data_IF_234889913216
#
_entry.id   IF_234889913216
#
_cell.length_a   1.000
_cell.length_b   1.000
_cell.length_c   1.000
_cell.angle_alpha   90.00
_cell.angle_beta   90.00
_cell.angle_gamma   90.00
#
_symmetry.space_group_name_H-M   'P 1'
#
loop_
_entity.id
_entity.type
_entity.pdbx_description
1 polymer ?
#
# COMPACT_ATOMS: atom_id res chain seq x y z
N UNK A 1 -0.02 -35.41 -9.48
CA UNK A 1 -0.53 -34.34 -8.70
C UNK A 1 -0.78 -33.37 -9.18
N UNK A 2 -1.97 -32.26 -10.19
CA UNK A 2 -1.64 -31.73 -10.97
C UNK A 2 -1.15 -30.37 -9.87
N UNK A 3 -0.39 -29.98 -11.06
CA UNK A 3 1.00 -28.41 -10.84
C UNK A 3 -0.51 -27.43 -10.20
N UNK A 4 -1.82 -27.35 -9.92
CA UNK A 4 -2.59 -26.56 -9.40
C UNK A 4 -3.28 -26.74 -8.57
N UNK A 5 -2.82 -27.91 -7.66
CA UNK A 5 -3.53 -28.52 -6.66
C UNK A 5 -3.65 -27.29 -5.27
N UNK A 6 -2.28 -27.28 -5.03
CA UNK A 6 -2.22 -26.33 -3.62
C UNK A 6 -3.11 -24.68 -3.85
N UNK A 7 -3.32 -24.00 -5.11
CA UNK A 7 -3.99 -23.03 -5.40
C UNK A 7 -5.54 -23.35 -5.24
N UNK A 8 -5.76 -24.61 -6.04
CA UNK A 8 -7.28 -24.84 -5.58
C UNK A 8 -7.86 -25.46 -5.01
N UNK A 9 -6.73 -25.74 -3.88
CA UNK A 9 -7.07 -25.55 -2.10
C UNK A 9 -7.27 -24.47 -1.80
N UNK A 10 -5.94 -23.89 -1.87
CA UNK A 10 -6.53 -22.01 -1.26
C UNK A 10 -7.40 -21.56 -1.96
N UNK A 11 -8.33 -21.34 -3.38
CA UNK A 11 -9.20 -21.15 -3.60
C UNK A 11 -10.89 -21.73 -2.70
N UNK A 12 -10.81 -22.83 -2.60
CA UNK A 12 -12.05 -23.54 -2.09
C UNK A 12 -11.94 -22.61 -0.44
N UNK A 13 -10.81 -23.19 -0.29
CA UNK A 13 -10.84 -22.27 1.41
C UNK A 13 -11.30 -20.73 1.86
N UNK A 14 -10.76 -20.42 0.74
CA UNK A 14 -11.40 -18.34 0.64
C UNK A 14 -12.73 -19.04 0.45
N UNK A 15 -13.06 -19.36 -0.53
CA UNK A 15 -14.71 -19.43 -1.16
C UNK A 15 -15.23 -20.02 0.42
N UNK A 16 -14.75 -21.09 1.11
CA UNK A 16 -15.89 -21.37 2.06
C UNK A 16 -15.71 -20.11 3.42
N UNK A 17 -14.52 -20.01 3.97
CA UNK A 17 -14.66 -18.51 4.45
C UNK A 17 -15.47 -17.60 4.32
N UNK A 18 -15.48 -17.22 2.85
CA UNK A 18 -16.56 -16.33 2.50
C UNK A 18 -17.79 -16.74 2.07
N UNK A 19 -18.47 -18.10 2.48
CA UNK A 19 -19.87 -18.77 1.94
C UNK A 19 -20.11 -18.77 0.58
N UNK A 20 -18.74 -18.99 -0.27
CA UNK A 20 -18.97 -18.85 -1.44
C UNK A 20 -19.47 -20.65 -1.90
N UNK A 21 -20.67 -20.69 -2.66
CA UNK A 21 -21.00 -22.40 -3.06
C UNK A 21 -20.34 -23.08 -4.15
N UNK A 22 -19.96 -22.24 -5.10
CA UNK A 22 -18.97 -22.94 -6.09
C UNK A 22 -17.79 -22.43 -6.41
N UNK A 23 -16.58 -22.73 -5.98
CA UNK A 23 -15.50 -22.44 -5.92
C UNK A 23 -14.41 -22.88 -7.26
N UNK A 24 -15.86 -23.87 -7.93
CA UNK A 24 -14.76 -24.04 -9.41
C UNK A 24 -14.44 -23.06 -10.62
N UNK A 25 -15.78 -21.94 -10.34
CA UNK A 25 -15.43 -21.08 -11.30
C UNK A 25 -14.28 -19.85 -10.99
N UNK A 26 -13.56 -19.93 -9.89
CA UNK A 26 -12.56 -19.34 -9.88
C UNK A 26 -11.12 -20.20 -9.85
N UNK A 27 -10.97 -21.18 -10.16
CA UNK A 27 -9.70 -21.86 -10.36
C UNK A 27 -8.98 -21.51 -11.32
N UNK A 28 -9.37 -20.84 -12.47
CA UNK A 28 -8.52 -19.72 -13.87
C UNK A 28 -7.96 -18.49 -13.80
N UNK A 29 -9.09 -18.00 -13.15
CA UNK A 29 -8.91 -16.32 -12.42
C UNK A 29 -9.74 -15.98 -11.46
N UNK A 30 -9.53 -16.00 -10.18
CA UNK A 30 -10.33 -15.78 -8.86
C UNK A 30 -11.13 -14.20 -8.93
N UNK A 31 -12.28 -14.00 -9.52
CA UNK A 31 -12.83 -12.34 -9.29
C UNK A 31 -13.37 -12.22 -7.64
N UNK A 32 -12.71 -11.44 -6.79
CA UNK A 32 -13.58 -11.45 -5.67
C UNK A 32 -13.67 -9.84 -5.60
N UNK A 33 -15.11 -9.85 -4.17
CA UNK A 33 -14.78 -8.08 -4.31
C UNK A 33 -14.92 -7.94 -2.23
N UNK A 34 -14.51 -7.30 -2.33
CA UNK A 34 -14.34 -6.86 -0.49
C UNK A 34 -14.22 -5.54 -0.39
N UNK A 35 -15.16 -5.41 0.68
CA UNK A 35 -15.61 -3.48 0.90
C UNK A 35 -15.34 -2.58 -0.59
N UNK A 36 -16.24 -3.35 -1.37
CA UNK A 36 -16.35 -2.35 -2.74
C UNK A 36 -14.73 -2.29 -3.59
N UNK A 37 -14.19 -2.96 -3.62
CA UNK A 37 -12.45 -2.98 -3.89
C UNK A 37 -13.11 -4.32 -4.69
N UNK A 38 -12.72 -4.08 -6.22
CA UNK A 38 -12.43 -5.85 -6.91
C UNK A 38 -10.71 -6.09 -6.58
N UNK A 39 -10.91 -7.66 -6.54
CA UNK A 39 -9.74 -8.01 -6.77
C UNK A 39 -9.84 -9.11 -7.24
N UNK A 40 -8.58 -9.53 -8.07
CA UNK A 40 -8.01 -10.43 -9.01
C UNK A 40 -6.92 -11.67 -8.52
N UNK A 41 -7.34 -12.31 -7.86
CA UNK A 41 -6.55 -13.69 -8.08
C UNK A 41 -5.96 -14.30 -8.98
N UNK A 42 -4.39 -14.61 -9.03
CA UNK A 42 -3.89 -15.74 -10.43
C UNK A 42 -2.79 -16.32 -9.84
N UNK A 43 -2.93 -17.64 -10.50
CA UNK A 43 -1.83 -18.61 -10.27
C UNK A 43 -0.78 -18.11 -10.95
N UNK A 44 0.46 -18.30 -10.62
CA UNK A 44 1.90 -17.91 -11.14
C UNK A 44 2.67 -19.36 -10.77
N UNK A 45 3.56 -19.74 -11.78
CA UNK A 45 4.29 -21.13 -11.88
C UNK A 45 5.19 -20.77 -12.27
N UNK A 46 6.66 -20.55 -12.00
CA UNK A 46 7.71 -20.12 -12.02
C UNK A 46 8.74 -20.90 -11.78
N UNK A 47 10.40 -20.77 -12.06
CA UNK A 47 11.62 -21.66 -11.76
C UNK A 47 11.54 -21.49 -9.85
N UNK A 48 11.30 -19.89 -9.74
CA UNK A 48 11.56 -19.32 -8.25
C UNK A 48 10.38 -20.24 -7.26
N UNK A 49 9.26 -20.59 -7.82
CA UNK A 49 8.23 -21.55 -7.00
C UNK A 49 6.86 -21.10 -7.59
N UNK A 50 6.06 -21.30 -7.23
CA UNK A 50 4.67 -20.82 -6.93
C UNK A 50 4.10 -19.93 -6.01
N UNK A 51 3.36 -19.45 -6.38
CA UNK A 51 2.63 -18.21 -5.87
C UNK A 51 1.38 -17.71 -6.34
N UNK A 52 0.65 -17.12 -5.38
CA UNK A 52 -0.81 -16.41 -5.94
C UNK A 52 -0.38 -15.25 -5.87
N UNK A 53 -0.72 -14.24 -7.20
CA UNK A 53 -0.41 -13.00 -7.78
C UNK A 53 -2.01 -12.12 -6.96
N UNK A 54 -2.01 -11.12 -6.19
CA UNK A 54 -3.17 -10.54 -6.10
C UNK A 54 -2.78 -9.25 -6.43
N UNK A 55 -3.80 -8.58 -7.52
CA UNK A 55 -4.14 -7.77 -7.61
C UNK A 55 -5.36 -7.02 -6.98
N UNK A 56 -5.46 -5.60 -6.01
CA UNK A 56 -6.18 -5.00 -5.82
C UNK A 56 -6.61 -3.53 -6.97
N UNK A 57 -7.95 -3.41 -7.02
CA UNK A 57 -8.60 -2.44 -8.10
C UNK A 57 -8.13 -1.14 -7.11
N UNK A 58 -7.39 -0.11 -6.73
CA UNK A 58 -7.37 1.26 -6.29
C UNK A 58 -8.32 2.27 -6.71
N UNK A 59 -8.49 1.97 -8.03
CA UNK A 59 -9.27 2.62 -8.80
C UNK A 59 -8.89 3.92 -9.81
N UNK A 60 -9.50 5.23 -10.31
CA UNK A 60 -8.47 5.81 -11.13
C UNK A 60 -7.48 6.88 -10.48
N UNK A 61 -6.66 6.92 -11.73
CA UNK A 61 -5.90 7.83 -11.29
C UNK A 61 -6.45 9.40 -10.92
N UNK A 62 -6.18 9.74 -10.36
CA UNK A 62 -6.56 11.53 -9.92
C UNK A 62 -6.52 12.42 -10.97
N UNK A 63 -7.23 13.06 -11.56
CA UNK A 63 -7.18 14.25 -13.18
C UNK A 63 -6.36 15.14 -12.42
N UNK A 64 -6.34 15.80 -11.02
CA UNK A 64 -6.09 17.37 -10.53
C UNK A 64 -4.67 16.26 -9.96
N UNK A 65 -3.82 16.73 -9.48
CA UNK A 65 -2.41 16.86 -9.16
C UNK A 65 -1.28 15.34 -9.68
N UNK A 66 -2.18 15.18 -10.97
CA UNK A 66 -1.55 13.16 -11.17
C UNK A 66 -0.56 13.00 -11.53
N UNK A 67 0.59 14.19 -11.46
CA UNK A 67 2.30 13.74 -11.10
C UNK A 67 2.72 13.98 -9.60
N UNK A 68 2.19 14.64 -9.02
CA UNK A 68 2.23 14.69 -7.35
C UNK A 68 1.28 12.95 -6.70
N UNK A 69 0.07 12.88 -7.12
CA UNK A 69 0.01 11.31 -7.19
C UNK A 69 0.82 9.79 -7.00
N UNK A 70 1.03 10.38 -8.24
CA UNK A 70 2.03 9.20 -9.00
C UNK A 70 3.17 9.11 -8.22
N UNK A 71 3.94 10.08 -8.42
CA UNK A 71 5.45 10.71 -7.29
C UNK A 71 5.33 10.33 -5.83
N UNK A 72 3.92 10.36 -5.00
CA UNK A 72 3.14 10.25 -3.87
C UNK A 72 3.16 8.23 -3.88
N UNK A 73 3.02 7.30 -4.46
CA UNK A 73 2.84 6.25 -5.38
C UNK A 73 4.44 5.46 -5.27
N UNK A 74 4.91 6.20 -5.81
CA UNK A 74 6.51 5.62 -6.47
C UNK A 74 7.11 5.59 -4.61
N UNK A 75 6.94 6.76 -3.63
CA UNK A 75 7.63 7.15 -3.06
C UNK A 75 7.05 5.49 -2.03
N UNK A 76 5.68 5.64 -1.58
CA UNK A 76 5.21 4.63 -1.05
C UNK A 76 5.70 3.59 -1.44
N UNK A 77 5.61 3.10 -2.86
CA UNK A 77 6.42 1.95 -3.10
C UNK A 77 8.07 1.52 -2.45
N UNK A 78 8.59 2.35 -2.62
CA UNK A 78 10.06 2.33 -1.48
C UNK A 78 10.30 2.29 -0.27
N UNK A 79 9.57 2.57 0.25
CA UNK A 79 9.10 2.40 1.88
C UNK A 79 8.68 1.08 1.85
N UNK A 80 7.54 0.36 1.23
CA UNK A 80 7.23 -0.80 1.17
C UNK A 80 8.01 -2.19 0.18
N UNK A 81 8.63 -1.89 -0.02
CA UNK A 81 9.57 -2.71 -0.60
C UNK A 81 10.21 -3.99 -0.17
N UNK A 82 10.55 -3.84 1.48
CA UNK A 82 11.40 -4.34 2.41
C UNK A 82 10.31 -5.23 3.44
N UNK A 83 9.04 -4.59 2.87
CA UNK A 83 7.93 -5.32 3.86
C UNK A 83 7.39 -6.75 3.65
N UNK A 84 6.25 -7.09 4.62
CA UNK A 84 5.75 -8.37 4.06
C UNK A 84 4.94 -8.71 2.84
N UNK A 85 5.33 -9.73 2.30
CA UNK A 85 4.53 -9.59 0.75
C UNK A 85 4.98 -8.70 0.18
N UNK A 86 5.92 -7.13 0.44
CA UNK A 86 6.43 -6.23 -0.44
C UNK A 86 5.12 -6.00 -2.01
N UNK A 87 4.23 -5.35 -1.16
CA UNK A 87 3.03 -5.11 -2.72
C UNK A 87 3.41 -3.70 -3.08
N UNK A 88 2.98 -3.67 -4.19
CA UNK A 88 3.47 -2.65 -4.59
C UNK A 88 2.59 -1.90 -5.80
N UNK A 89 2.14 -0.32 -6.05
CA UNK A 89 1.14 0.43 -6.05
C UNK A 89 1.98 -0.09 -8.16
N UNK A 90 1.02 0.25 -9.02
CA UNK A 90 1.11 0.64 -10.03
C UNK A 90 -0.26 0.84 -10.99
N UNK A 91 0.52 1.15 -12.21
CA UNK A 91 -0.99 2.03 -13.14
C UNK A 91 -1.11 0.77 -14.34
N UNK A 92 -2.36 0.53 -14.80
CA UNK A 92 -2.18 0.31 -16.03
C UNK A 92 -2.96 0.87 -17.18
N UNK A 93 -2.23 1.16 -17.92
CA UNK A 93 -2.18 2.09 -19.05
C UNK A 93 -3.50 1.82 -20.22
N UNK A 94 -3.80 0.65 -20.40
CA UNK A 94 -5.18 -0.15 -20.64
C UNK A 94 -6.45 0.00 -20.23
N UNK A 95 -6.17 0.15 -18.94
CA UNK A 95 -7.72 0.38 -18.16
C UNK A 95 -7.74 2.07 -17.65
N UNK A 96 -6.43 2.58 -17.54
CA UNK A 96 -6.40 3.89 -16.85
C UNK A 96 -6.65 3.42 -14.99
N UNK A 97 -6.31 2.74 -14.86
CA UNK A 97 -6.71 1.93 -13.55
C UNK A 97 -5.41 1.72 -12.52
N UNK A 98 -5.36 2.58 -11.07
CA UNK A 98 -4.47 2.02 -10.08
C UNK A 98 -4.46 0.68 -9.41
N UNK A 99 -3.15 0.28 -9.33
CA UNK A 99 -3.64 -1.22 -8.52
C UNK A 99 -2.62 -1.01 -7.61
N UNK A 100 -2.70 -2.21 -6.66
CA UNK A 100 -2.19 -2.52 -5.30
C UNK A 100 -1.91 -4.07 -5.99
N UNK A 101 -0.94 -4.32 -6.26
CA UNK A 101 -0.26 -5.75 -6.25
C UNK A 101 0.70 -6.76 -5.02
N UNK A 102 0.56 -7.39 -5.13
CA UNK A 102 1.58 -8.19 -4.09
C UNK A 102 1.09 -9.83 -4.41
N UNK A 103 2.32 -10.74 -4.23
CA UNK A 103 2.60 -12.29 -4.33
C UNK A 103 2.49 -13.10 -2.83
N UNK A 104 2.00 -14.15 -2.88
CA UNK A 104 1.95 -15.09 -1.81
C UNK A 104 2.80 -16.25 -2.26
N UNK A 105 3.74 -16.88 -1.65
CA UNK A 105 3.78 -18.12 -1.92
C UNK A 105 3.13 -19.00 -1.99
N UNK A 106 3.09 -20.27 -2.30
CA UNK A 106 1.75 -21.45 -2.27
C UNK A 106 2.33 -22.22 -0.57
N UNK A 107 3.05 -21.99 -0.76
CA UNK A 107 3.93 -22.65 0.35
C UNK A 107 3.40 -22.33 1.43
N UNK A 108 3.23 -20.79 1.68
CA UNK A 108 3.09 -20.01 2.89
C UNK A 108 1.74 -19.46 3.22
N UNK A 109 0.76 -19.60 2.12
CA UNK A 109 -0.41 -18.88 1.95
C UNK A 109 -1.20 -19.52 2.80
N UNK A 110 -1.95 -19.07 3.92
CA UNK A 110 -3.15 -19.28 4.10
C UNK A 110 -4.19 -18.14 3.36
N UNK A 111 -5.95 -19.31 3.73
CA UNK A 111 -7.14 -18.77 2.97
C UNK A 111 -7.27 -17.03 3.65
N UNK A 112 -7.03 -17.22 5.03
CA UNK A 112 -7.31 -16.23 6.22
C UNK A 112 -6.04 -14.96 5.87
N UNK A 113 -5.22 -15.64 5.53
CA UNK A 113 -3.62 -14.72 5.72
C UNK A 113 -4.06 -13.68 4.25
N UNK A 114 -4.30 -14.63 2.80
CA UNK A 114 -4.67 -13.64 1.77
C UNK A 114 -6.27 -13.05 2.21
N UNK A 115 -7.21 -13.12 2.64
CA UNK A 115 -8.09 -12.51 2.67
C UNK A 115 -8.20 -11.14 3.43
N UNK A 116 -7.03 -11.25 4.79
CA UNK A 116 -6.70 -9.85 5.27
C UNK A 116 -5.68 -9.29 4.92
N UNK A 117 -5.04 -9.66 4.08
CA UNK A 117 -3.89 -8.82 2.52
C UNK A 117 -4.95 -8.13 2.44
N UNK A 118 -6.12 -8.61 1.58
CA UNK A 118 -7.21 -8.20 0.59
C UNK A 118 -7.53 -6.91 1.51
N UNK A 119 -8.17 -7.22 2.66
CA UNK A 119 -8.60 -6.91 3.30
C UNK A 119 -7.71 -5.18 3.35
N UNK A 120 -7.00 -5.21 3.86
CA UNK A 120 -5.45 -4.11 4.57
C UNK A 120 -5.41 -3.80 2.80
N UNK A 121 -5.56 -3.89 1.44
CA UNK A 121 -5.60 -3.34 0.30
C UNK A 121 -6.56 -2.77 0.43
N UNK A 122 -7.99 -3.33 0.35
CA UNK A 122 -9.06 -2.69 0.33
C UNK A 122 -8.94 -1.51 1.64
N UNK A 123 -8.25 -1.37 2.43
CA UNK A 123 -8.46 0.07 3.18
C UNK A 123 -7.74 0.75 2.48
N UNK A 124 -6.42 0.54 2.34
CA UNK A 124 -5.61 1.73 1.11
C UNK A 124 -6.34 1.92 -0.10
N UNK A 125 -7.05 1.30 -0.72
CA UNK A 125 -7.88 1.65 -1.80
C UNK A 125 -8.93 2.54 -1.14
N UNK A 126 -9.76 3.14 0.18
CA UNK A 126 -10.63 3.35 0.11
C UNK A 126 -9.55 4.85 0.38
N UNK A 127 -8.37 4.75 1.60
CA UNK A 127 -7.49 6.36 1.81
C UNK A 127 -7.30 7.07 0.18
N UNK A 128 -6.98 5.66 -0.74
CA UNK A 128 -6.43 6.72 -2.40
C UNK A 128 -7.40 7.44 -2.58
N UNK A 129 -8.64 6.37 -2.75
CA UNK A 129 -10.23 7.30 -3.51
C UNK A 129 -10.56 8.88 -2.84
N UNK A 130 -10.24 8.55 -1.48
CA UNK A 130 -11.01 10.00 -0.92
C UNK A 130 -9.90 10.85 -1.12
N UNK A 131 -8.17 10.79 -1.12
CA UNK A 131 -7.47 11.67 -0.83
C UNK A 131 -6.14 11.78 -1.70
N UNK A 132 -6.07 10.11 -2.67
CA UNK A 132 -5.35 10.26 -3.56
C UNK A 132 -3.40 10.40 -2.90
N UNK A 133 -3.83 9.84 -1.64
CA UNK A 133 -2.43 10.55 -0.59
C UNK A 133 -1.84 11.20 -0.81
N UNK A 134 -2.43 12.66 -1.26
CA UNK A 134 -1.77 14.21 -1.58
C UNK A 134 -2.57 14.36 -0.44
N UNK A 135 -1.98 14.83 0.54
CA UNK A 135 -1.99 15.26 1.73
C UNK A 135 -2.79 16.42 1.76
N UNK A 136 -3.87 16.48 2.61
CA UNK A 136 -4.55 18.34 2.65
C UNK A 136 -3.31 18.76 2.98
N UNK A 137 -3.07 19.84 2.05
CA UNK A 137 -2.43 21.03 2.47
C UNK A 137 -2.63 21.22 4.16
N UNK A 138 -2.05 21.02 5.05
CA UNK A 138 -2.09 21.59 6.56
C UNK A 138 -1.68 23.29 5.66
N UNK A 139 -2.39 24.12 5.44
CA UNK A 139 -2.01 25.04 5.43
C UNK A 139 -1.45 25.43 6.89
N UNK A 140 -0.27 25.20 6.73
CA UNK A 140 0.94 25.61 7.58
C UNK A 140 0.54 27.03 7.85
N UNK A 141 -0.34 28.08 9.39
CA UNK A 141 -0.85 28.89 9.66
C UNK A 141 0.39 29.85 9.41
N UNK A 142 0.41 31.02 8.75
CA UNK A 142 1.04 32.40 8.75
C UNK A 142 1.78 31.78 9.80
N UNK A 143 3.50 32.45 9.16
CA UNK A 143 4.48 32.06 10.51
C UNK A 143 3.74 32.82 11.67
N UNK A 144 3.25 32.80 12.62
CA UNK A 144 3.21 33.72 13.86
C UNK A 144 4.52 34.79 14.21
N UNK A 145 4.57 35.45 13.27
CA UNK A 145 6.03 36.21 14.08
C UNK A 145 6.28 36.38 15.80
N UNK A 146 7.40 35.62 16.04
CA UNK A 146 7.20 35.87 17.26
C UNK A 146 7.94 36.94 17.77
N UNK A 147 7.47 38.13 18.50
CA UNK A 147 8.44 39.05 18.93
C UNK A 147 9.82 38.89 19.57
N UNK A 148 10.47 39.41 18.76
CA UNK A 148 12.07 39.57 18.81
C UNK A 148 12.15 40.13 20.66
N UNK A 149 12.52 39.18 21.67
CA UNK A 149 12.62 39.74 23.02
C UNK A 149 13.73 40.78 22.99
N UNK A 150 14.42 41.90 22.84
CA UNK A 150 15.40 43.04 22.96
C UNK A 150 15.98 42.40 23.83
N UNK A 151 17.51 42.34 23.17
CA UNK A 151 18.59 41.52 24.05
C UNK A 151 19.11 42.76 25.40
N UNK A 152 18.60 42.78 26.59
CA UNK A 152 19.20 43.38 27.27
C UNK A 152 20.60 43.04 27.77
N UNK A 153 21.45 43.86 26.97
CA UNK A 153 22.98 44.21 27.88
C UNK A 153 22.92 43.31 29.20
N UNK A 154 23.91 42.40 28.81
CA UNK A 154 24.82 42.12 30.57
C UNK A 154 26.31 42.50 30.10
N UNK A 155 26.24 43.44 31.39
CA UNK A 155 27.51 44.17 31.79
C UNK A 155 28.47 43.77 32.51
N UNK A 156 30.05 43.99 31.49
CA UNK A 156 30.98 43.63 31.94
C UNK A 156 31.10 43.32 33.34
N UNK A 157 32.00 42.58 34.06
CA UNK A 157 32.81 42.86 34.87
C UNK A 157 34.05 42.11 35.19
N UNK A 158 35.27 42.75 34.85
CA UNK A 158 36.55 42.64 34.62
C UNK A 158 37.50 42.39 35.74
N UNK A 159 37.99 40.94 36.39
CA UNK A 159 39.04 40.57 36.86
C UNK A 159 39.96 40.05 36.52
N UNK A 160 41.29 40.34 35.16
CA UNK A 160 42.66 40.25 35.86
C UNK A 160 42.83 38.79 36.90
N UNK A 161 44.06 37.98 35.91
CA UNK A 161 45.16 38.23 35.61
C UNK A 161 46.15 37.44 35.68
N UNK A 162 46.70 36.87 34.53
CA UNK A 162 48.13 36.57 34.69
C UNK A 162 48.20 35.08 33.72
N UNK A 163 49.52 35.50 32.46
CA UNK A 163 50.03 34.68 31.81
C UNK A 163 50.86 33.77 32.77
N UNK A 164 51.14 32.50 32.33
CA UNK A 164 51.73 31.38 32.06
C UNK A 164 51.48 30.30 31.42
#
# INVERSE_FOLDING_TARGET
MNNNDSYHTLINEICALSLISTPERFYESANFKISEVDFTLQYQDRDEGRAVLIYGDMGALPTRNRDAALLALMDINFHMFSGAHSPVFSWNAQTSRVLLMGSVSLERASAEGVLLLMKSFADLANEWREHGFIGRVKTAGAPVEQPVATAAKRESLSASGRFQ
#
